data_IF_034296780470
#
_entry.id   IF_034296780470
#
_cell.length_a   1.000
_cell.length_b   1.000
_cell.length_c   1.000
_cell.angle_alpha   90.00
_cell.angle_beta   90.00
_cell.angle_gamma   90.00
#
_symmetry.space_group_name_H-M   'P 1'
#
loop_
_entity.id
_entity.type
_entity.pdbx_description
1 polymer ?
#
# COMPACT_ATOMS: atom_id res chain seq x y z
N UNK A 1 3.38 -14.03 6.66
CA UNK A 1 3.11 -15.56 5.50
C UNK A 1 4.83 -14.70 4.22
N UNK A 2 5.04 -16.16 3.89
CA UNK A 2 6.29 -16.80 2.87
C UNK A 2 5.48 -16.62 1.45
N UNK A 3 6.28 -15.84 0.58
CA UNK A 3 5.95 -16.14 -0.92
C UNK A 3 5.75 -17.72 -0.99
N UNK A 4 6.53 -18.61 -0.54
CA UNK A 4 7.02 -19.93 -1.58
C UNK A 4 5.85 -20.78 -0.39
N UNK A 5 4.89 -20.06 0.51
CA UNK A 5 4.15 -21.29 1.77
C UNK A 5 3.21 -21.45 1.08
N UNK A 6 1.98 -22.78 1.62
CA UNK A 6 1.19 -23.14 1.17
C UNK A 6 0.11 -22.10 1.47
N UNK A 7 0.00 -21.71 2.96
CA UNK A 7 -0.61 -20.45 3.79
C UNK A 7 -0.96 -19.26 2.17
N UNK A 8 0.25 -19.10 1.53
CA UNK A 8 0.28 -17.60 0.44
C UNK A 8 -0.84 -18.15 -0.23
N UNK A 9 -0.22 -19.49 -1.12
CA UNK A 9 -1.30 -19.77 -2.30
C UNK A 9 -2.32 -20.11 -1.94
N UNK A 10 -2.55 -20.17 -0.77
CA UNK A 10 -4.53 -20.73 -0.17
C UNK A 10 -5.03 -18.98 -0.11
N UNK A 11 -4.36 -18.08 0.48
CA UNK A 11 -4.52 -16.83 0.83
C UNK A 11 -4.82 -16.12 -0.76
N UNK A 12 -3.49 -16.23 -1.36
CA UNK A 12 -4.13 -15.16 -2.96
C UNK A 12 -5.56 -15.62 -4.09
N UNK A 13 -5.68 -17.24 -3.83
CA UNK A 13 -6.46 -18.01 -4.57
C UNK A 13 -7.65 -17.42 -4.01
N UNK A 14 -8.01 -16.98 -2.76
CA UNK A 14 -9.17 -16.76 -1.60
C UNK A 14 -9.16 -15.32 -2.73
N UNK A 15 -8.43 -14.03 -2.27
CA UNK A 15 -8.55 -12.97 -2.81
C UNK A 15 -8.91 -12.86 -3.33
N UNK A 16 -8.42 -13.84 -4.76
CA UNK A 16 -8.82 -13.01 -6.27
C UNK A 16 -9.93 -14.18 -6.71
N UNK A 17 -10.35 -15.10 -5.89
CA UNK A 17 -11.70 -15.47 -6.15
C UNK A 17 -12.61 -14.42 -5.65
N UNK A 18 -12.63 -13.84 -5.02
CA UNK A 18 -13.52 -12.73 -3.81
C UNK A 18 -13.35 -11.72 -4.45
N UNK A 19 -12.73 -11.00 -5.09
CA UNK A 19 -11.96 -9.86 -6.57
C UNK A 19 -12.76 -9.87 -7.89
N UNK A 20 -12.76 -10.93 -8.47
CA UNK A 20 -13.30 -11.44 -9.74
C UNK A 20 -15.19 -11.61 -9.82
N UNK A 21 -15.38 -12.89 -8.87
CA UNK A 21 -16.40 -13.28 -8.66
C UNK A 21 -17.70 -12.88 -7.87
N UNK A 22 -17.36 -12.55 -6.38
CA UNK A 22 -17.68 -12.07 -4.83
C UNK A 22 -17.99 -10.41 -5.63
N UNK A 23 -17.13 -9.48 -5.66
CA UNK A 23 -17.07 -8.18 -5.78
C UNK A 23 -17.00 -7.37 -7.62
N UNK A 24 -17.24 -8.52 -8.10
CA UNK A 24 -17.37 -8.10 -9.47
C UNK A 24 -18.02 -6.51 -9.67
N UNK A 25 -17.63 -5.66 -10.73
CA UNK A 25 -17.61 -4.37 -10.69
C UNK A 25 -18.43 -3.36 -9.99
N UNK A 26 -18.03 -4.16 -8.59
CA UNK A 26 -17.99 -3.01 -7.64
C UNK A 26 -16.61 -2.79 -7.59
N UNK A 27 -16.06 -2.01 -8.05
CA UNK A 27 -14.71 -1.25 -8.05
C UNK A 27 -14.00 -0.68 -6.52
N UNK A 28 -15.03 0.22 -5.72
CA UNK A 28 -14.72 0.39 -4.21
C UNK A 28 -14.52 -0.48 -3.52
N UNK A 29 -15.33 -1.56 -3.09
CA UNK A 29 -15.39 -3.00 -2.73
C UNK A 29 -13.65 -3.74 -2.86
N UNK A 30 -13.52 -3.58 -4.47
CA UNK A 30 -12.44 -4.37 -4.82
C UNK A 30 -10.98 -3.76 -4.29
N UNK A 31 -11.30 -2.35 -4.17
CA UNK A 31 -9.79 -1.66 -3.95
C UNK A 31 -9.37 -1.78 -2.54
N UNK A 32 -11.12 -1.94 -1.66
CA UNK A 32 -10.80 -2.14 -0.09
C UNK A 32 -10.51 -3.44 -0.17
N UNK A 33 -10.73 -4.55 -0.49
CA UNK A 33 -10.52 -5.87 -0.70
C UNK A 33 -8.92 -5.67 -0.61
N UNK A 34 -8.52 -5.58 -1.74
CA UNK A 34 -7.01 -5.32 -1.76
C UNK A 34 -6.13 -4.71 -0.92
N UNK A 35 -6.21 -3.49 -0.66
CA UNK A 35 -6.09 -2.31 0.36
C UNK A 35 -5.78 -3.59 1.83
N UNK A 36 -7.21 -4.36 2.06
CA UNK A 36 -7.00 -4.81 3.02
C UNK A 36 -6.15 -6.03 3.36
N UNK A 37 -6.43 -7.10 2.45
CA UNK A 37 -5.21 -7.87 1.78
C UNK A 37 -3.98 -7.79 1.86
N UNK A 38 -3.52 -6.78 1.31
CA UNK A 38 -2.13 -5.90 1.42
C UNK A 38 -1.86 -6.08 2.72
N UNK A 39 -2.55 -5.61 3.81
CA UNK A 39 -1.93 -5.40 5.46
C UNK A 39 -2.14 -6.42 5.78
N UNK A 40 -3.51 -7.63 5.44
CA UNK A 40 -3.16 -8.73 5.99
C UNK A 40 -1.91 -9.77 6.02
N UNK A 41 -1.29 -9.59 4.54
CA UNK A 41 -0.11 -9.90 3.90
C UNK A 41 0.97 -9.79 4.79
N UNK A 42 1.37 -8.83 5.09
CA UNK A 42 2.32 -8.34 5.57
C UNK A 42 2.64 -8.19 7.05
N UNK A 43 1.56 -7.95 7.30
CA UNK A 43 0.90 -8.26 9.15
C UNK A 43 1.07 -9.28 9.74
N UNK A 44 1.21 -10.58 8.43
CA UNK A 44 1.49 -11.88 8.89
C UNK A 44 2.80 -12.05 8.69
N UNK A 45 3.65 -11.38 8.44
CA UNK A 45 5.36 -11.15 8.14
C UNK A 45 5.48 -10.95 9.13
N UNK A 46 5.81 -9.79 9.59
CA UNK A 46 5.93 -9.40 10.69
C UNK A 46 5.07 -8.01 11.34
N UNK A 47 4.22 -7.80 12.02
CA UNK A 47 3.28 -6.67 12.50
C UNK A 47 3.34 -5.38 12.73
N UNK A 48 4.90 -5.06 12.75
CA UNK A 48 5.62 -3.86 13.14
C UNK A 48 5.24 -3.29 11.31
N UNK A 49 5.44 -4.05 10.59
CA UNK A 49 5.52 -3.31 8.81
C UNK A 49 4.04 -2.93 8.56
N UNK A 50 2.89 -3.96 9.68
CA UNK A 50 1.24 -2.87 9.36
C UNK A 50 1.68 -1.03 9.80
N UNK A 51 1.98 -1.01 10.67
CA UNK A 51 2.45 0.93 11.17
C UNK A 51 3.01 1.43 9.55
N UNK A 52 4.51 1.06 9.57
CA UNK A 52 4.76 1.58 8.60
C UNK A 52 4.26 1.79 7.14
N UNK A 53 3.28 0.39 6.78
CA UNK A 53 2.73 0.41 5.38
C UNK A 53 1.57 1.15 5.66
N UNK A 54 1.05 1.69 6.67
CA UNK A 54 -0.05 2.44 7.06
C UNK A 54 0.38 4.07 6.91
N UNK A 55 1.68 4.11 7.60
CA UNK A 55 2.34 5.76 7.36
C UNK A 55 2.69 5.79 6.07
N UNK A 56 2.89 4.74 5.00
CA UNK A 56 3.43 4.78 3.99
C UNK A 56 2.23 5.07 3.12
N UNK A 57 1.57 4.70 3.03
CA UNK A 57 0.04 4.54 1.99
C UNK A 57 -1.00 5.79 2.46
N UNK A 58 -0.91 6.09 3.53
CA UNK A 58 -1.38 7.50 3.74
C UNK A 58 -0.73 8.76 3.49
N UNK A 59 0.20 8.10 3.66
CA UNK A 59 1.28 9.60 3.11
C UNK A 59 1.25 9.78 1.51
N UNK A 60 1.17 8.84 0.85
CA UNK A 60 1.47 8.47 -0.61
C UNK A 60 -0.09 8.81 -1.32
N UNK A 61 -0.86 8.51 -0.59
CA UNK A 61 -2.65 8.93 -0.88
C UNK A 61 -2.81 10.14 -0.62
N UNK A 62 -2.65 10.73 0.16
CA UNK A 62 -2.77 12.50 0.43
C UNK A 62 -1.65 13.20 -0.23
N UNK A 63 -0.30 12.82 -0.81
CA UNK A 63 0.91 13.51 -2.12
C UNK A 63 0.22 13.27 -2.99
N UNK A 64 -0.55 11.80 -3.55
CA UNK A 64 -1.02 12.02 -4.63
C UNK A 64 -2.07 12.93 -4.71
N UNK A 65 -3.25 13.18 -4.17
CA UNK A 65 -4.28 13.89 -4.05
C UNK A 65 -4.15 15.50 -4.14
N UNK A 66 -2.63 15.97 -3.02
CA UNK A 66 -2.25 16.89 -3.34
C UNK A 66 -1.17 17.40 -4.59
N UNK A 67 -1.04 16.40 -5.46
CA UNK A 67 -0.43 17.04 -6.69
C UNK A 67 -1.94 17.05 -7.49
N UNK A 68 -2.74 16.14 -7.55
CA UNK A 68 -3.99 16.26 -8.17
C UNK A 68 -4.60 17.64 -8.19
N UNK A 69 -4.51 18.27 -6.95
CA UNK A 69 -5.02 19.39 -6.70
C UNK A 69 -4.51 20.81 -6.13
N UNK A 70 -2.60 20.57 -6.95
CA UNK A 70 -1.98 21.68 -6.83
C UNK A 70 -2.05 22.88 -8.14
N UNK A 71 -2.98 22.74 -8.98
CA UNK A 71 -3.66 24.16 -9.50
C UNK A 71 -2.88 24.52 -10.66
N UNK A 72 -1.15 24.16 -10.51
CA UNK A 72 0.01 24.37 -11.23
C UNK A 72 0.87 23.84 -11.38
N UNK A 73 1.92 23.73 -12.53
CA UNK A 73 3.01 22.44 -12.64
C UNK A 73 4.45 22.74 -11.52
N UNK A 74 4.75 23.75 -11.44
CA UNK A 74 5.58 24.19 -10.06
C UNK A 74 5.32 23.71 -8.85
N UNK A 75 3.89 23.89 -7.98
CA UNK A 75 3.43 23.06 -7.13
C UNK A 75 3.62 21.67 -7.05
N UNK A 76 2.99 20.95 -8.24
CA UNK A 76 2.88 19.32 -8.45
C UNK A 76 4.15 19.24 -8.17
N UNK A 77 5.33 19.33 -9.18
CA UNK A 77 6.95 19.58 -9.34
C UNK A 77 7.51 19.23 -7.60
N UNK A 78 7.01 20.23 -6.54
CA UNK A 78 7.34 20.07 -5.12
C UNK A 78 6.71 19.31 -4.36
N UNK A 79 5.48 18.83 -4.72
CA UNK A 79 4.88 17.64 -3.86
C UNK A 79 5.82 16.46 -4.21
N UNK A 80 5.68 16.61 -5.46
CA UNK A 80 6.56 15.02 -6.17
C UNK A 80 7.97 14.71 -5.54
N UNK A 81 8.46 16.19 -5.61
CA UNK A 81 9.93 16.14 -4.72
C UNK A 81 9.97 15.22 -3.31
N UNK A 82 8.64 16.12 -2.69
CA UNK A 82 8.58 15.84 -1.37
C UNK A 82 8.23 14.05 -0.97
N UNK A 83 7.10 13.74 -1.82
CA UNK A 83 6.96 12.51 -1.96
C UNK A 83 8.20 11.83 -2.42
N UNK A 84 8.95 11.94 -3.05
CA UNK A 84 10.52 11.55 -3.26
C UNK A 84 11.01 10.91 -2.08
N UNK A 85 11.60 12.19 -1.59
CA UNK A 85 12.22 12.48 0.13
C UNK A 85 11.69 11.07 0.93
N UNK A 86 10.28 11.70 0.91
CA UNK A 86 9.62 10.94 2.52
C UNK A 86 9.65 9.14 1.93
N UNK A 87 9.71 8.92 0.51
CA UNK A 87 9.72 7.65 -0.05
C UNK A 87 10.85 6.86 0.54
N UNK A 88 12.08 7.82 0.01
CA UNK A 88 13.49 7.06 0.07
C UNK A 88 13.82 7.23 2.12
N UNK A 89 13.28 8.14 2.85
CA UNK A 89 13.29 8.17 4.07
C UNK A 89 12.44 7.03 4.65
N UNK A 90 11.75 6.53 4.36
CA UNK A 90 10.60 5.31 4.37
C UNK A 90 11.59 4.43 4.43
N UNK A 91 12.24 3.97 3.32
CA UNK A 91 12.98 3.21 2.79
C UNK A 91 14.33 2.89 3.72
N UNK A 92 14.76 3.60 3.69
CA UNK A 92 15.82 4.09 5.00
C UNK A 92 15.44 3.46 6.52
N UNK A 93 14.22 4.64 6.82
CA UNK A 93 13.90 3.62 8.33
C UNK A 93 13.04 2.24 8.23
N UNK A 94 12.44 1.72 7.32
CA UNK A 94 12.79 0.14 6.95
C UNK A 94 13.79 -0.78 7.13
N UNK A 95 14.79 0.12 6.44
CA UNK A 95 16.07 -0.97 6.33
C UNK A 95 17.11 -1.39 7.29
N UNK A 96 16.62 0.31 8.02
CA UNK A 96 17.90 0.13 9.86
C UNK A 96 17.95 -0.17 11.10
N UNK A 97 15.87 0.19 10.59
CA UNK A 97 15.02 -0.05 12.12
C UNK A 97 14.96 -2.02 12.33
N UNK A 98 15.21 -2.48 12.01
CA UNK A 98 15.05 -3.95 11.98
C UNK A 98 13.59 -3.99 11.84
N UNK A 99 12.92 -3.73 10.54
CA UNK A 99 12.26 -4.60 9.83
C UNK A 99 12.70 -5.58 9.03
#
# INVERSE_FOLDING_TARGET
MVFHSLSFLVFIIIVFALYYFAFNEKVRVQNYLLLVSGYVFYGFADYRMVLLLFAATTLFYFLGNAIKNAGNEKKSRWITYSGVIAGIALLFYFKYFGF
#
